data_IF_285261429217
#
_entry.id   IF_285261429217
#
_cell.length_a   1.000
_cell.length_b   1.000
_cell.length_c   1.000
_cell.angle_alpha   90.00
_cell.angle_beta   90.00
_cell.angle_gamma   90.00
#
_symmetry.space_group_name_H-M   'P 1'
#
loop_
_entity.id
_entity.type
_entity.pdbx_description
1 polymer ?
#
# COMPACT_ATOMS: atom_id res chain seq x y z
N UNK A 1 5.49 8.50 0.04
CA UNK A 1 5.18 10.01 -0.88
C UNK A 1 4.96 10.82 0.40
N UNK A 2 5.67 12.00 -0.01
CA UNK A 2 5.51 12.82 0.67
C UNK A 2 4.00 14.34 0.32
N UNK A 3 3.84 14.62 1.53
CA UNK A 3 2.54 15.34 1.43
C UNK A 3 2.70 16.84 0.49
N UNK A 4 3.44 17.03 0.31
CA UNK A 4 3.92 18.38 -0.96
C UNK A 4 3.99 17.14 -2.09
N UNK A 5 4.48 16.38 -2.29
CA UNK A 5 4.20 15.76 -3.68
C UNK A 5 2.94 15.22 -4.06
N UNK A 6 1.78 14.74 -2.78
CA UNK A 6 0.47 14.78 -3.54
C UNK A 6 -0.27 16.02 -3.79
N UNK A 7 0.19 16.81 -3.01
CA UNK A 7 -0.13 18.26 -3.49
C UNK A 7 0.39 18.71 -4.67
N UNK A 8 1.61 18.60 -5.48
CA UNK A 8 1.75 18.91 -6.45
C UNK A 8 0.87 17.94 -8.02
N UNK A 9 1.19 16.58 -7.42
CA UNK A 9 0.56 15.87 -8.40
C UNK A 9 -1.39 16.00 -8.81
N UNK A 10 -1.97 16.64 -7.73
CA UNK A 10 -3.14 16.70 -7.62
C UNK A 10 -3.41 18.47 -8.44
N UNK A 11 -2.22 18.90 -8.87
CA UNK A 11 -2.11 20.39 -9.23
C UNK A 11 -1.99 20.23 -10.73
N UNK A 12 -1.18 18.85 -11.03
CA UNK A 12 -0.70 18.16 -12.49
C UNK A 12 -1.88 17.68 -12.91
N UNK A 13 -2.62 16.58 -12.11
CA UNK A 13 -3.55 16.21 -12.63
C UNK A 13 -4.63 17.17 -13.26
N UNK A 14 -4.89 17.90 -12.72
CA UNK A 14 -5.68 19.30 -12.81
C UNK A 14 -5.27 20.18 -14.07
N UNK A 15 -4.09 20.10 -14.22
CA UNK A 15 -3.43 21.06 -15.52
C UNK A 15 -3.99 20.19 -17.18
N UNK A 16 -3.82 18.42 -16.29
CA UNK A 16 -3.81 17.65 -17.52
C UNK A 16 -4.83 17.28 -17.60
N UNK A 17 -6.14 17.38 -16.79
CA UNK A 17 -7.56 17.23 -16.90
C UNK A 17 -8.01 16.27 -16.74
N UNK A 18 -7.22 15.23 -15.97
CA UNK A 18 -6.93 13.82 -15.16
C UNK A 18 -7.87 13.64 -14.30
N UNK A 19 -9.34 13.69 -14.61
CA UNK A 19 -10.34 14.19 -13.70
C UNK A 19 -10.36 12.91 -12.70
N UNK A 20 -10.20 11.61 -12.73
CA UNK A 20 -9.97 10.55 -12.16
C UNK A 20 -8.75 10.65 -11.36
N UNK A 21 -7.71 10.67 -11.64
CA UNK A 21 -6.74 11.05 -10.85
C UNK A 21 -6.86 12.29 -9.96
N UNK A 22 -6.97 13.27 -10.11
CA UNK A 22 -7.79 14.63 -9.32
C UNK A 22 -8.62 13.86 -8.50
N UNK A 23 -9.65 13.58 -8.73
CA UNK A 23 -10.48 13.19 -7.65
C UNK A 23 -9.90 11.91 -6.54
N UNK A 24 -9.51 11.08 -6.72
CA UNK A 24 -8.94 10.26 -5.75
C UNK A 24 -8.02 10.75 -5.09
N UNK A 25 -6.82 11.80 -5.48
CA UNK A 25 -6.33 12.39 -5.23
C UNK A 25 -6.33 13.26 -3.94
N UNK A 26 -7.53 14.03 -4.22
CA UNK A 26 -8.11 14.91 -3.87
C UNK A 26 -8.61 14.50 -2.16
N UNK A 27 -9.39 12.96 -2.59
CA UNK A 27 -10.19 11.86 -1.56
C UNK A 27 -8.85 12.02 -0.93
N UNK A 28 -7.55 12.01 -0.98
CA UNK A 28 -6.46 11.27 0.11
C UNK A 28 -5.78 12.59 0.95
N UNK A 29 -5.98 13.34 0.12
CA UNK A 29 -5.74 14.84 0.70
C UNK A 29 -6.22 15.74 1.55
N UNK A 30 -7.96 14.93 1.39
CA UNK A 30 -8.88 15.65 2.33
C UNK A 30 -8.80 15.01 3.55
N UNK A 31 -8.60 13.46 3.43
CA UNK A 31 -8.66 12.73 4.95
C UNK A 31 -7.08 12.70 5.58
N UNK A 32 -5.82 13.15 5.07
CA UNK A 32 -5.09 13.65 5.68
C UNK A 32 -4.98 15.07 5.77
N UNK A 33 -5.48 16.24 5.47
CA UNK A 33 -5.82 17.65 6.27
C UNK A 33 -6.64 17.55 7.31
N UNK A 34 -7.65 16.15 7.49
CA UNK A 34 -7.96 16.03 8.86
C UNK A 34 -7.76 15.58 9.71
N UNK A 35 -6.55 14.84 9.49
CA UNK A 35 -5.34 14.69 10.42
C UNK A 35 -4.40 15.63 10.78
N UNK A 36 -3.88 16.65 10.12
CA UNK A 36 -3.20 17.52 10.36
C UNK A 36 -4.34 18.45 11.38
N UNK A 37 -5.37 18.71 10.88
CA UNK A 37 -6.35 19.86 12.00
C UNK A 37 -6.62 19.02 13.16
N UNK A 38 -7.50 17.85 13.44
CA UNK A 38 -7.73 17.28 14.08
C UNK A 38 -6.57 16.34 15.56
N UNK A 39 -5.48 16.37 14.71
CA UNK A 39 -4.51 15.85 15.87
C UNK A 39 -3.06 17.04 16.09
N UNK A 40 -3.31 17.99 15.78
CA UNK A 40 -2.39 20.03 14.95
C UNK A 40 -1.03 19.17 15.51
N UNK A 41 -1.00 18.16 14.44
CA UNK A 41 0.45 17.74 13.48
C UNK A 41 0.64 18.07 12.32
N UNK A 42 1.80 18.00 11.90
CA UNK A 42 2.28 17.81 10.40
C UNK A 42 1.92 16.62 9.74
N UNK A 43 1.35 16.49 8.86
CA UNK A 43 1.40 15.12 8.15
C UNK A 43 2.55 14.88 7.51
N UNK A 44 2.84 12.85 7.79
CA UNK A 44 4.48 13.14 7.56
C UNK A 44 4.18 12.09 6.36
N UNK A 45 5.17 11.54 5.88
CA UNK A 45 5.30 10.62 4.48
C UNK A 45 4.54 9.41 4.83
N UNK A 46 4.99 9.06 6.44
CA UNK A 46 3.72 7.62 6.94
C UNK A 46 2.81 7.63 6.62
N UNK A 47 2.36 8.99 7.10
CA UNK A 47 0.56 9.07 6.78
C UNK A 47 0.34 9.22 5.94
N UNK A 48 0.92 9.80 4.62
CA UNK A 48 0.47 9.56 3.43
C UNK A 48 0.53 7.98 2.62
N UNK A 49 1.06 7.27 2.92
CA UNK A 49 1.69 6.19 2.43
C UNK A 49 0.48 5.34 3.41
N UNK A 50 0.10 5.37 4.51
CA UNK A 50 -1.18 4.27 5.25
C UNK A 50 -2.19 4.75 4.67
N UNK A 51 -2.49 6.11 4.24
CA UNK A 51 -3.97 6.61 3.70
C UNK A 51 -3.64 6.51 2.19
N UNK A 52 -2.78 6.44 1.68
CA UNK A 52 -2.77 5.86 0.28
C UNK A 52 -3.52 4.35 0.26
N UNK A 53 -2.62 3.19 1.23
CA UNK A 53 -2.60 1.67 1.23
C UNK A 53 -4.74 1.80 1.91
N UNK A 54 -4.83 2.67 2.92
CA UNK A 54 -6.27 2.69 3.21
C UNK A 54 -7.13 2.65 2.43
N UNK A 55 -6.93 3.73 1.40
CA UNK A 55 -7.66 4.26 0.68
C UNK A 55 -7.92 3.48 -0.77
N UNK A 56 -7.05 2.54 -1.03
CA UNK A 56 -6.75 1.59 -1.77
C UNK A 56 -7.67 0.19 -1.53
N UNK A 57 -7.73 -0.05 -0.07
CA UNK A 57 -8.51 -0.78 0.32
C UNK A 57 -9.94 -0.68 0.25
N UNK A 58 -10.50 0.36 0.78
CA UNK A 58 -12.00 1.10 0.68
C UNK A 58 -12.17 1.52 -1.00
N UNK A 59 -11.39 1.47 -1.53
CA UNK A 59 -11.85 1.82 -3.01
C UNK A 59 -12.44 0.07 -4.24
N UNK A 60 -11.19 -0.87 -3.47
CA UNK A 60 -11.52 -2.06 -4.13
C UNK A 60 -12.54 -2.69 -3.70
N UNK A 61 -13.21 -2.63 -2.37
CA UNK A 61 -14.34 -3.25 -1.36
C UNK A 61 -15.38 -2.39 -2.49
N UNK A 62 -15.53 -1.04 -2.54
CA UNK A 62 -16.37 -0.22 -3.37
C UNK A 62 -16.64 -0.88 -4.94
N UNK A 63 -15.33 -1.39 -5.68
CA UNK A 63 -15.39 -1.93 -6.59
C UNK A 63 -15.95 -3.08 -6.68
N UNK A 64 -15.58 -4.00 -5.91
CA UNK A 64 -16.14 -5.11 -5.58
C UNK A 64 -18.00 -5.19 -5.37
N UNK A 65 -18.04 -4.36 -4.57
CA UNK A 65 -19.58 -3.94 -4.72
C UNK A 65 -20.19 -3.49 -5.99
N UNK A 66 -19.83 -2.33 -6.88
CA UNK A 66 -20.29 -2.10 -8.29
C UNK A 66 -20.43 -3.43 -9.02
N UNK A 67 -19.07 -4.27 -9.25
CA UNK A 67 -19.25 -5.65 -9.94
C UNK A 67 -20.38 -6.04 -9.54
N UNK A 68 -20.38 -6.83 -8.34
CA UNK A 68 -21.58 -7.72 -8.10
C UNK A 68 -22.90 -7.06 -8.25
N UNK A 69 -23.37 -5.68 -8.49
CA UNK A 69 -24.56 -4.99 -8.86
C UNK A 69 -24.58 -5.03 -10.05
N UNK A 70 -23.98 -4.99 -10.66
CA UNK A 70 -23.76 -5.52 -12.03
C UNK A 70 -24.19 -4.54 -13.15
N UNK A 71 -25.17 -2.89 -12.07
CA UNK A 71 -26.39 -2.25 -12.88
C UNK A 71 -25.26 -0.75 -13.61
N UNK A 72 -23.58 -0.55 -13.49
CA UNK A 72 -23.32 0.32 -13.82
C UNK A 72 -21.63 -0.06 -14.16
N UNK A 73 -21.63 -0.15 -14.91
CA UNK A 73 -20.29 -0.43 -15.78
C UNK A 73 -19.54 0.57 -15.84
N UNK A 74 -19.69 2.11 -16.18
CA UNK A 74 -19.11 3.24 -15.69
C UNK A 74 -18.68 3.89 -14.21
N UNK A 75 -19.24 3.50 -13.59
CA UNK A 75 -19.13 3.50 -12.18
C UNK A 75 -17.54 2.12 -12.16
N UNK A 76 -17.63 1.18 -12.35
CA UNK A 76 -16.87 0.12 -11.84
C UNK A 76 -16.04 0.11 -12.99
N UNK A 77 -15.53 0.70 -13.96
CA UNK A 77 -14.60 1.04 -14.76
C UNK A 77 -13.48 2.48 -14.08
N UNK A 78 -14.75 3.36 -13.62
CA UNK A 78 -13.71 4.69 -12.93
C UNK A 78 -13.31 4.10 -11.65
N UNK A 79 -13.35 2.90 -10.53
CA UNK A 79 -13.46 2.48 -9.65
C UNK A 79 -12.03 1.86 -10.19
N UNK A 80 -12.19 0.89 -10.95
CA UNK A 80 -10.59 -0.01 -11.33
C UNK A 80 -9.79 1.06 -11.80
N UNK A 81 -9.75 1.93 -12.63
CA UNK A 81 -8.80 3.36 -13.05
C UNK A 81 -8.38 3.92 -11.51
N UNK A 82 -9.46 4.37 -10.53
CA UNK A 82 -8.98 4.84 -9.23
C UNK A 82 -7.63 3.77 -8.73
N UNK A 83 -8.26 2.60 -8.64
CA UNK A 83 -7.16 1.93 -8.05
C UNK A 83 -5.94 1.41 -8.59
N UNK A 84 -6.06 1.39 -9.66
CA UNK A 84 -4.96 1.39 -10.54
C UNK A 84 -3.58 2.58 -10.75
N UNK A 85 -4.56 4.08 -10.55
CA UNK A 85 -3.63 5.21 -10.20
C UNK A 85 -3.57 5.63 -8.52
N UNK A 86 -3.79 4.84 -7.56
CA UNK A 86 -3.55 5.06 -6.60
C UNK A 86 -2.15 3.93 -5.87
N UNK A 87 -2.20 3.06 -6.79
CA UNK A 87 -1.29 1.44 -6.78
C UNK A 87 0.11 2.63 -7.12
N UNK A 88 -0.05 3.46 -8.38
CA UNK A 88 1.32 4.05 -9.17
C UNK A 88 2.11 4.85 -7.49
N UNK A 89 1.40 4.99 -6.68
CA UNK A 89 2.35 6.21 -5.50
C UNK A 89 2.62 5.46 -4.27
N UNK A 90 2.63 4.04 -4.74
CA UNK A 90 3.03 3.17 -3.46
C UNK A 90 4.53 2.53 -3.67
N UNK A 91 5.17 2.53 -2.33
CA UNK A 91 6.67 1.59 -2.86
C UNK A 91 6.21 0.07 -3.60
N UNK A 92 6.70 -0.32 -4.47
CA UNK A 92 6.53 -1.68 -5.03
C UNK A 92 6.89 -2.49 -3.59
N UNK A 93 5.99 -3.49 -3.87
CA UNK A 93 6.23 -4.64 -2.42
C UNK A 93 7.06 -5.51 -3.01
N UNK A 94 7.66 -6.03 -1.80
CA UNK A 94 8.68 -7.35 -1.97
C UNK A 94 7.79 -7.96 -2.43
N UNK A 95 8.49 -9.45 -3.64
CA UNK A 95 7.40 -10.24 -3.22
C UNK A 95 7.74 -11.24 -4.10
N UNK A 96 7.47 -12.44 -4.55
CA UNK A 96 8.20 -13.64 -5.46
C UNK A 96 9.73 -13.90 -5.31
N UNK A 97 10.23 -14.11 -5.96
CA UNK A 97 12.25 -14.38 -6.02
C UNK A 97 12.51 -13.89 -5.35
N UNK A 98 12.69 -11.87 -4.96
CA UNK A 98 13.07 -10.86 -4.17
C UNK A 98 12.54 -11.25 -3.21
N UNK A 99 11.45 -11.29 -2.67
CA UNK A 99 11.27 -12.24 -1.32
C UNK A 99 11.55 -13.12 -0.72
N UNK A 100 12.02 -13.97 -1.28
CA UNK A 100 12.66 -15.63 -1.25
C UNK A 100 13.98 -15.65 -1.09
N UNK A 101 15.05 -14.19 -1.85
CA UNK A 101 15.58 -14.23 -1.70
C UNK A 101 16.53 -13.35 0.02
N UNK A 102 15.40 -12.06 -0.29
CA UNK A 102 15.61 -11.95 0.98
C UNK A 102 15.22 -12.43 2.47
N UNK A 103 14.39 -13.59 2.27
CA UNK A 103 13.75 -14.23 3.21
C UNK A 103 15.67 -15.21 3.51
N UNK A 104 16.01 -15.68 2.76
CA UNK A 104 17.42 -16.93 2.65
C UNK A 104 18.38 -15.60 3.12
N UNK A 105 18.66 -14.45 3.09
CA UNK A 105 19.30 -13.40 3.62
C UNK A 105 19.23 -13.40 5.02
N UNK A 106 18.01 -13.37 5.36
CA UNK A 106 17.16 -12.78 6.85
C UNK A 106 17.83 -14.00 7.61
N UNK A 107 17.44 -15.71 7.27
CA UNK A 107 17.63 -16.67 7.69
C UNK A 107 19.27 -16.98 8.06
N UNK A 108 19.96 -16.21 7.06
CA UNK A 108 21.45 -16.72 7.26
C UNK A 108 22.16 -15.97 8.79
N UNK A 109 21.76 -14.08 8.35
CA UNK A 109 21.93 -13.55 9.29
C UNK A 109 21.25 -13.68 10.43
N UNK A 110 19.96 -14.37 11.18
CA UNK A 110 19.74 -14.40 12.36
C UNK A 110 19.80 -15.85 13.11
N UNK A 111 20.24 -16.80 11.94
CA UNK A 111 20.38 -17.89 12.33
C UNK A 111 18.85 -19.00 12.97
N UNK A 112 17.94 -18.53 12.29
CA UNK A 112 17.01 -18.79 12.57
C UNK A 112 16.46 -19.99 11.94
N UNK A 113 15.84 -21.38 12.12
CA UNK A 113 15.67 -22.64 12.01
C UNK A 113 14.53 -22.88 12.13
N UNK A 114 14.13 -22.90 13.42
CA UNK A 114 12.60 -23.46 14.24
C UNK A 114 11.22 -22.29 13.42
N UNK A 115 10.18 -23.20 13.95
CA UNK A 115 9.12 -22.49 13.44
C UNK A 115 8.56 -21.56 14.34
N UNK A 116 9.24 -21.83 15.84
CA UNK A 116 9.49 -20.31 16.69
C UNK A 116 10.14 -19.16 16.42
N UNK A 117 10.96 -19.16 15.25
CA UNK A 117 11.56 -18.11 15.34
C UNK A 117 11.03 -17.37 14.24
N UNK A 118 9.67 -17.74 13.59
CA UNK A 118 8.91 -17.19 12.42
C UNK A 118 8.86 -16.01 12.80
N UNK A 119 8.33 -15.33 14.03
CA UNK A 119 7.56 -13.95 14.84
C UNK A 119 9.26 -13.10 14.66
N UNK A 120 10.36 -13.35 15.18
CA UNK A 120 11.70 -12.42 14.97
C UNK A 120 11.92 -12.54 13.34
N UNK A 121 11.76 -13.64 12.31
CA UNK A 121 12.00 -13.16 10.69
C UNK A 121 11.43 -12.47 10.37
N UNK A 122 9.84 -13.10 10.48
CA UNK A 122 8.66 -11.62 9.81
C UNK A 122 9.00 -10.37 10.53
N UNK A 123 9.43 -10.20 11.85
CA UNK A 123 9.73 -8.63 12.39
C UNK A 123 11.16 -8.13 11.93
N UNK A 124 12.12 -8.89 11.49
CA UNK A 124 13.26 -8.22 10.50
C UNK A 124 13.02 -8.41 9.41
N UNK A 125 12.16 -8.85 8.67
CA UNK A 125 11.50 -8.42 7.00
C UNK A 125 10.74 -7.01 7.33
N UNK A 126 9.63 -7.03 8.37
CA UNK A 126 9.34 -5.57 8.33
C UNK A 126 9.99 -4.75 8.49
N UNK A 127 11.58 -4.82 9.55
CA UNK A 127 12.62 -3.58 9.56
C UNK A 127 12.87 -3.61 8.43
N UNK A 128 13.48 -4.18 7.29
CA UNK A 128 14.26 -4.05 6.25
C UNK A 128 13.65 -3.34 4.85
N UNK A 129 11.77 -3.82 5.11
CA UNK A 129 11.34 -3.27 4.32
C UNK A 129 10.36 -2.70 4.50
N UNK A 130 10.15 -1.62 5.81
CA UNK A 130 9.37 -0.79 5.99
C UNK A 130 8.04 -1.38 6.17
N UNK A 131 7.67 -2.81 6.29
CA UNK A 131 6.40 -3.65 6.33
C UNK A 131 5.92 -3.95 4.64
N UNK A 132 6.45 -3.10 3.74
CA UNK A 132 6.24 -2.99 2.16
C UNK A 132 6.86 -4.63 1.38
N UNK A 133 5.92 -5.60 1.88
CA UNK A 133 6.58 -7.18 1.69
C UNK A 133 5.03 -7.75 1.87
N UNK A 134 5.27 -9.21 1.30
CA UNK A 134 3.77 -10.20 0.76
C UNK A 134 3.96 -10.97 2.16
N UNK A 135 3.43 -10.30 3.09
CA UNK A 135 3.12 -11.09 4.63
C UNK A 135 2.55 -12.50 4.05
N UNK A 136 1.58 -12.52 3.62
CA UNK A 136 1.31 -14.04 3.18
C UNK A 136 2.08 -15.10 2.45
N UNK A 137 2.66 -14.41 1.60
CA UNK A 137 4.00 -15.27 0.54
C UNK A 137 4.61 -15.56 1.32
N UNK A 138 5.38 -14.40 2.54
CA UNK A 138 6.31 -14.71 3.67
C UNK A 138 6.36 -15.78 4.42
N UNK A 139 5.06 -15.66 4.78
CA UNK A 139 4.40 -16.69 5.68
C UNK A 139 4.92 -18.15 4.76
N UNK A 140 4.38 -18.53 3.79
CA UNK A 140 4.57 -19.75 2.84
C UNK A 140 5.86 -19.91 3.04
N UNK A 141 6.78 -18.88 2.43
CA UNK A 141 8.22 -19.23 2.31
C UNK A 141 8.31 -20.12 3.46
N UNK A 142 8.63 -18.91 4.97
CA UNK A 142 8.72 -19.80 6.21
C UNK A 142 8.69 -20.79 6.42
N UNK A 143 7.16 -21.28 6.16
CA UNK A 143 6.78 -22.73 6.93
C UNK A 143 7.28 -23.90 5.85
N UNK A 144 8.05 -23.64 4.64
CA UNK A 144 8.72 -24.78 4.35
C UNK A 144 10.09 -24.65 4.57
N UNK A 145 10.73 -23.32 4.91
CA UNK A 145 12.02 -23.39 5.33
C UNK A 145 12.52 -23.44 6.64
N UNK A 146 11.34 -23.47 8.06
CA UNK A 146 11.24 -23.64 9.48
C UNK A 146 10.88 -25.16 9.56
N UNK A 147 11.22 -25.82 10.30
CA UNK A 147 11.17 -27.00 11.21
C UNK A 147 10.00 -26.99 12.37
#
# INVERSE_FOLDING_TARGET
MEYQQLQDEIKAAMKARDNHRRDILRQVHTELKAIEVNERREVTEADVDAMLKRTIKQTRETLDGSIKAGNNQERTDTLTEQVAILEEYLPRQVEGDELAALIDEVLADTGASTKKDMGHVMGELTRRTGGNFDKAGAAKILGGKLS
#
